data_IF_257454917895
#
_entry.id   IF_257454917895
#
_cell.length_a   1.000
_cell.length_b   1.000
_cell.length_c   1.000
_cell.angle_alpha   90.00
_cell.angle_beta   90.00
_cell.angle_gamma   90.00
#
_symmetry.space_group_name_H-M   'P 1'
#
loop_
_entity.id
_entity.type
_entity.pdbx_description
1 polymer ?
#
# COMPACT_ATOMS: atom_id res chain seq x y z
N UNK A 1 2.79 -38.43 9.46
CA UNK A 1 4.58 -37.64 9.04
C UNK A 1 4.54 -36.37 9.72
N UNK A 2 5.20 -35.53 10.43
CA UNK A 2 4.72 -34.27 10.57
C UNK A 2 6.03 -33.67 10.32
N UNK A 3 6.07 -32.66 9.17
CA UNK A 3 7.46 -31.44 8.57
C UNK A 3 6.89 -29.98 8.85
N UNK A 4 7.95 -29.71 8.95
CA UNK A 4 7.76 -27.76 9.13
C UNK A 4 8.55 -27.68 7.67
N UNK A 5 7.80 -26.60 6.95
CA UNK A 5 8.71 -25.89 6.19
C UNK A 5 8.16 -24.04 6.24
N UNK A 6 9.39 -23.26 6.21
CA UNK A 6 9.27 -21.86 6.42
C UNK A 6 9.85 -20.98 5.49
N UNK A 7 8.83 -20.21 5.10
CA UNK A 7 9.14 -19.25 3.90
C UNK A 7 9.36 -17.94 4.69
N UNK A 8 10.42 -17.46 4.32
CA UNK A 8 11.19 -16.31 4.47
C UNK A 8 11.34 -15.09 2.98
N UNK A 9 10.43 -13.88 3.68
CA UNK A 9 10.46 -13.05 2.48
C UNK A 9 11.57 -11.67 2.65
N UNK A 10 12.46 -11.74 2.36
CA UNK A 10 13.31 -10.31 1.97
C UNK A 10 12.75 -9.32 0.76
N UNK A 11 11.74 -8.39 1.39
CA UNK A 11 11.23 -7.38 0.67
C UNK A 11 12.25 -6.42 -0.38
N UNK A 12 13.69 -6.19 0.38
CA UNK A 12 14.49 -5.67 -0.60
C UNK A 12 15.07 -6.83 -1.40
N UNK A 13 14.74 -8.09 -1.92
CA UNK A 13 15.26 -8.87 -2.51
C UNK A 13 14.42 -9.53 -3.75
N UNK A 14 13.35 -9.16 -3.53
CA UNK A 14 12.34 -9.41 -4.28
C UNK A 14 12.32 -10.01 -5.96
N UNK A 15 13.18 -8.73 -6.31
CA UNK A 15 13.52 -8.78 -8.06
C UNK A 15 14.39 -10.26 -7.94
N UNK A 16 15.05 -10.82 -7.34
CA UNK A 16 16.26 -11.63 -7.15
C UNK A 16 15.07 -13.40 -6.57
N UNK A 17 13.58 -13.26 -6.70
CA UNK A 17 13.60 -14.60 -5.94
C UNK A 17 12.54 -14.96 -7.21
N UNK A 18 12.75 -16.36 -7.36
CA UNK A 18 11.87 -16.83 -8.54
C UNK A 18 10.60 -16.96 -8.48
N UNK A 19 9.76 -16.76 -9.11
CA UNK A 19 7.82 -16.52 -10.09
C UNK A 19 7.55 -17.47 -8.65
N UNK A 20 7.85 -18.86 -8.51
CA UNK A 20 7.45 -19.72 -8.07
C UNK A 20 7.69 -19.68 -6.39
N UNK A 21 8.61 -18.90 -6.29
CA UNK A 21 8.78 -18.39 -4.66
C UNK A 21 8.29 -17.45 -4.21
N UNK A 22 7.88 -16.66 -5.05
CA UNK A 22 7.02 -15.18 -4.73
C UNK A 22 5.28 -15.63 -5.28
N UNK A 23 5.07 -16.61 -5.59
CA UNK A 23 3.51 -17.10 -5.73
C UNK A 23 3.41 -17.40 -4.46
N UNK A 24 4.18 -18.71 -3.93
CA UNK A 24 4.24 -19.14 -2.73
C UNK A 24 4.02 -18.94 -1.50
N UNK A 25 4.60 -17.21 -1.17
CA UNK A 25 5.04 -16.30 -0.52
C UNK A 25 3.69 -15.78 -0.46
N UNK A 26 3.12 -15.33 -1.74
CA UNK A 26 1.67 -14.72 -1.52
C UNK A 26 0.88 -15.37 -1.63
N UNK A 27 0.46 -16.61 -1.64
CA UNK A 27 -0.49 -17.03 -1.13
C UNK A 27 -0.18 -17.68 0.46
N UNK A 28 1.11 -17.87 0.90
CA UNK A 28 1.49 -18.26 2.57
C UNK A 28 0.90 -17.05 3.53
N UNK A 29 1.59 -15.76 2.54
CA UNK A 29 1.19 -14.20 3.38
C UNK A 29 -0.47 -14.25 3.82
N UNK A 30 -1.79 -14.14 2.79
CA UNK A 30 -2.92 -14.59 3.42
C UNK A 30 -3.42 -15.48 4.54
N UNK A 31 -2.50 -16.16 4.56
CA UNK A 31 -2.84 -17.14 6.45
C UNK A 31 -1.90 -16.80 7.78
N UNK A 32 -1.29 -15.77 7.55
CA UNK A 32 -0.17 -15.56 8.17
C UNK A 32 -0.71 -14.94 9.58
N UNK A 33 -0.38 -16.02 10.86
CA UNK A 33 -1.81 -15.26 12.22
C UNK A 33 -1.27 -13.72 12.58
N UNK A 34 -1.45 -12.68 12.11
CA UNK A 34 -1.85 -11.53 12.33
C UNK A 34 -2.86 -10.78 12.63
N UNK A 35 -3.00 -9.69 13.59
CA UNK A 35 -4.30 -9.07 13.69
C UNK A 35 -4.27 -8.38 12.27
N UNK A 36 -5.62 -8.14 11.90
CA UNK A 36 -6.22 -7.67 10.41
C UNK A 36 -6.16 -6.06 10.50
N UNK A 37 -5.66 -5.85 9.60
CA UNK A 37 -5.18 -3.83 9.51
C UNK A 37 -3.44 -4.24 10.04
N UNK A 38 -3.15 -5.50 10.31
CA UNK A 38 -1.70 -5.34 10.55
C UNK A 38 -0.89 -4.53 9.51
N UNK A 39 0.03 -3.33 9.38
CA UNK A 39 0.55 -2.56 8.65
C UNK A 39 1.43 -2.94 7.78
N UNK A 40 2.29 -4.06 8.86
CA UNK A 40 3.51 -4.36 8.47
C UNK A 40 3.31 -5.44 7.07
N UNK A 41 2.28 -6.23 7.91
CA UNK A 41 2.07 -7.57 6.90
C UNK A 41 1.53 -6.92 5.94
N UNK A 42 0.88 -5.85 5.70
CA UNK A 42 0.21 -5.42 4.39
C UNK A 42 0.74 -5.03 4.02
N UNK A 43 1.81 -3.96 4.18
CA UNK A 43 3.11 -3.31 2.93
C UNK A 43 3.77 -4.51 2.48
N UNK A 44 4.17 -6.05 3.29
CA UNK A 44 4.75 -7.05 2.75
C UNK A 44 3.70 -7.94 1.80
N UNK A 45 2.88 -8.27 1.57
CA UNK A 45 1.78 -8.69 1.11
C UNK A 45 1.37 -7.57 -0.23
N UNK A 46 1.73 -6.48 -0.02
CA UNK A 46 1.62 -5.63 -1.31
C UNK A 46 2.54 -5.80 -1.80
N UNK A 47 3.76 -5.46 -1.53
CA UNK A 47 5.10 -5.36 -2.48
C UNK A 47 5.58 -6.62 -3.14
N UNK A 48 4.83 -8.22 -2.84
CA UNK A 48 5.09 -8.75 -3.28
C UNK A 48 3.73 -9.18 -4.39
N UNK A 49 2.60 -8.53 -4.17
CA UNK A 49 1.54 -8.27 -5.09
C UNK A 49 2.05 -7.55 -6.32
N UNK A 50 2.48 -6.49 -6.19
CA UNK A 50 2.95 -5.10 -6.95
C UNK A 50 4.35 -5.91 -7.96
N UNK A 51 5.34 -6.96 -7.33
CA UNK A 51 6.40 -7.60 -7.90
C UNK A 51 5.99 -8.81 -8.73
N UNK A 52 4.69 -9.11 -8.34
CA UNK A 52 4.12 -10.24 -9.18
C UNK A 52 3.41 -9.71 -10.60
N UNK A 53 2.80 -8.66 -10.30
CA UNK A 53 2.28 -7.69 -11.28
C UNK A 53 3.06 -6.85 -12.70
N UNK A 54 4.25 -6.30 -11.87
CA UNK A 54 5.15 -5.72 -12.25
C UNK A 54 5.86 -7.07 -13.39
N UNK A 55 6.50 -8.49 -13.01
CA UNK A 55 6.80 -9.22 -14.00
C UNK A 55 6.16 -9.47 -14.56
N UNK A 56 4.79 -10.03 -14.68
CA UNK A 56 3.90 -10.14 -15.72
C UNK A 56 3.31 -9.08 -16.69
N UNK A 57 3.25 -7.39 -16.32
CA UNK A 57 3.47 -6.61 -17.22
C UNK A 57 4.56 -5.63 -17.86
N UNK A 58 6.03 -6.30 -17.60
CA UNK A 58 7.18 -6.15 -18.22
C UNK A 58 7.29 -5.57 -19.18
N UNK A 59 6.16 -6.09 -20.06
CA UNK A 59 6.70 -5.81 -21.93
C UNK A 59 5.63 -5.00 -21.99
N UNK A 60 4.87 -4.64 -21.17
CA UNK A 60 3.63 -3.35 -21.58
C UNK A 60 3.80 -2.04 -21.51
N UNK A 61 3.43 -1.26 -22.17
CA UNK A 61 3.94 0.17 -22.05
C UNK A 61 2.65 0.59 -21.18
N UNK A 62 2.02 -0.01 -19.80
CA UNK A 62 0.97 0.51 -19.52
C UNK A 62 1.74 1.40 -17.80
N UNK A 63 1.14 2.32 -17.74
CA UNK A 63 0.88 3.26 -16.52
C UNK A 63 0.85 1.99 -15.12
N UNK A 64 1.45 1.88 -14.39
CA UNK A 64 0.84 0.80 -13.51
C UNK A 64 0.34 1.95 -12.33
N UNK A 65 -0.53 1.78 -11.65
CA UNK A 65 -1.23 2.32 -10.43
C UNK A 65 -1.64 3.87 -10.69
N UNK A 66 -1.89 4.18 -11.86
CA UNK A 66 -2.76 5.55 -11.84
C UNK A 66 -3.49 5.69 -11.47
N UNK A 67 -4.69 4.45 -10.87
CA UNK A 67 -6.08 4.58 -10.92
C UNK A 67 -6.03 3.28 -9.21
N UNK A 68 -5.97 3.93 -8.10
CA UNK A 68 -6.03 2.45 -7.10
C UNK A 68 -7.35 2.86 -6.13
N UNK A 69 -8.06 1.73 -5.60
CA UNK A 69 -9.07 1.71 -4.62
C UNK A 69 -9.06 2.34 -3.60
N UNK A 70 -7.72 2.58 -2.95
CA UNK A 70 -7.76 3.64 -2.03
C UNK A 70 -7.47 4.66 -2.58
N UNK A 71 -7.21 5.54 -3.72
CA UNK A 71 -7.67 7.03 -3.66
C UNK A 71 -8.90 7.69 -3.62
N UNK A 72 -10.18 7.25 -3.83
CA UNK A 72 -11.33 7.98 -3.61
C UNK A 72 -11.60 8.35 -2.22
N UNK A 73 -11.61 6.96 -1.25
CA UNK A 73 -11.30 6.67 -0.06
C UNK A 73 -10.16 7.84 0.75
N UNK A 74 -9.20 7.65 0.49
CA UNK A 74 -8.23 8.81 0.89
C UNK A 74 -8.53 10.26 0.39
N UNK A 75 -9.20 9.96 -0.39
CA UNK A 75 -9.67 11.88 -1.11
C UNK A 75 -10.59 12.16 -0.17
N UNK A 76 -11.43 11.49 0.25
CA UNK A 76 -12.62 11.54 1.06
C UNK A 76 -12.27 11.98 2.15
N UNK A 77 -11.19 11.13 3.37
CA UNK A 77 -10.93 11.07 4.86
C UNK A 77 -9.94 12.46 4.33
N UNK A 78 -9.12 12.87 3.78
CA UNK A 78 -8.32 13.96 3.59
C UNK A 78 -9.54 15.47 3.51
N UNK A 79 -10.57 15.14 3.52
CA UNK A 79 -11.46 16.39 3.24
C UNK A 79 -11.56 17.12 4.94
N UNK A 80 -11.49 16.16 5.89
CA UNK A 80 -11.69 16.30 7.14
C UNK A 80 -10.84 15.98 8.43
N UNK A 81 -9.49 15.09 7.99
CA UNK A 81 -8.51 14.93 8.96
C UNK A 81 -7.17 15.13 7.90
N UNK A 82 -6.06 15.18 8.89
CA UNK A 82 -4.68 15.05 8.35
C UNK A 82 -3.90 14.33 9.10
N UNK A 83 -3.24 13.32 7.99
CA UNK A 83 -2.19 12.77 8.64
C UNK A 83 -1.02 13.27 9.41
N UNK A 84 -0.46 13.09 10.52
CA UNK A 84 0.30 13.57 11.40
C UNK A 84 1.44 13.06 11.49
N UNK A 85 1.94 11.52 11.06
CA UNK A 85 3.13 11.11 10.72
C UNK A 85 2.54 9.35 11.74
N UNK A 86 1.63 9.49 12.66
CA UNK A 86 1.46 8.52 13.83
C UNK A 86 -0.18 8.40 13.45
N UNK A 87 -1.04 8.67 13.37
CA UNK A 87 -2.20 8.92 13.04
C UNK A 87 -3.61 9.97 12.41
N UNK A 88 -4.40 9.71 12.11
CA UNK A 88 -5.28 10.53 11.32
C UNK A 88 -5.97 11.62 12.97
N UNK A 89 -5.70 13.05 12.31
CA UNK A 89 -6.48 13.99 13.10
C UNK A 89 -6.92 15.02 12.36
N UNK A 90 -8.20 15.12 13.35
CA UNK A 90 -9.49 16.17 12.85
C UNK A 90 -8.72 17.77 12.08
N UNK A 91 -9.24 18.10 11.49
CA UNK A 91 -8.59 19.79 10.79
C UNK A 91 -9.59 20.18 11.64
N UNK A 92 -9.77 20.86 12.19
CA UNK A 92 -10.68 21.69 12.81
C UNK A 92 -11.24 22.50 12.15
N UNK A 93 -12.45 22.90 11.58
CA UNK A 93 -13.28 23.28 10.88
C UNK A 93 -13.31 25.26 10.84
N UNK A 94 -12.54 25.79 11.89
CA UNK A 94 -12.41 26.80 12.65
C UNK A 94 -11.64 27.40 11.98
N UNK A 95 -10.26 26.42 11.35
CA UNK A 95 -9.31 26.91 10.33
C UNK A 95 -9.81 27.74 9.33
N UNK A 96 -10.37 27.29 8.73
CA UNK A 96 -10.70 27.60 7.11
C UNK A 96 -11.04 29.23 6.90
N UNK A 97 -9.99 30.30 7.16
CA UNK A 97 -9.57 31.32 6.79
C UNK A 97 -9.69 31.72 5.54
N UNK A 98 -10.39 31.94 4.64
CA UNK A 98 -10.35 32.01 3.08
C UNK A 98 -9.79 33.22 3.43
N UNK A 99 -8.06 33.03 2.15
CA UNK A 99 -7.18 33.95 2.56
C UNK A 99 -7.59 34.63 0.78
N UNK A 100 -8.53 35.42 0.76
CA UNK A 100 -8.86 36.11 -0.81
C UNK A 100 -7.54 37.02 -0.60
N UNK A 101 -6.57 37.01 -1.65
CA UNK A 101 -5.74 38.26 -2.11
C UNK A 101 -6.61 38.82 -3.22
N UNK A 102 -6.97 39.98 -2.99
CA UNK A 102 -7.06 40.71 -3.63
C UNK A 102 -6.41 41.39 -4.79
N UNK A 103 -6.97 40.66 -6.41
CA UNK A 103 -5.98 41.79 -6.91
C UNK A 103 -6.70 42.73 -7.50
N UNK A 104 -6.19 43.76 -7.46
CA UNK A 104 -6.47 45.15 -7.98
C UNK A 104 -6.46 45.18 -8.84
N UNK A 105 -7.33 46.29 -9.85
CA UNK A 105 -7.56 46.97 -11.14
C UNK A 105 -7.84 48.13 -10.44
#
# INVERSE_FOLDING_TARGET
MKKTFTFELDTARLPTISDEYLAACWYTAQFVPVEHGDRDAGEAVRAIGVEIIRRWMRNQPVPMFNVQTEDHLLKQIRRFARWNGAEWVAIDASSSTTSVQGTGA
#
